data_IF_655751986637
#
_entry.id   IF_655751986637
#
_cell.length_a   1.000
_cell.length_b   1.000
_cell.length_c   1.000
_cell.angle_alpha   90.00
_cell.angle_beta   90.00
_cell.angle_gamma   90.00
#
_symmetry.space_group_name_H-M   'P 1'
#
loop_
_entity.id
_entity.type
_entity.pdbx_description
1 polymer ?
#
# COMPACT_ATOMS: atom_id res chain seq x y z
N UNK A 1 -18.83 6.52 -4.47
CA UNK A 1 -19.25 5.76 -3.83
C UNK A 1 -19.49 5.46 -2.87
N UNK A 2 -21.05 5.43 -2.24
CA UNK A 2 -21.21 5.38 -0.49
C UNK A 2 -21.16 3.84 0.00
N UNK A 3 -20.30 3.81 0.03
CA UNK A 3 -19.51 2.08 0.78
C UNK A 3 -19.34 2.41 2.55
N UNK A 4 -19.70 1.66 3.15
CA UNK A 4 -20.17 1.43 4.77
C UNK A 4 -18.19 2.33 5.31
N UNK A 5 -17.95 3.13 6.21
CA UNK A 5 -17.20 3.16 6.94
C UNK A 5 -16.43 2.09 7.59
N UNK A 6 -15.48 2.39 8.05
CA UNK A 6 -14.64 1.60 9.22
C UNK A 6 -14.37 0.01 8.96
N UNK A 7 -13.63 -1.07 10.14
CA UNK A 7 -12.49 -1.53 9.40
C UNK A 7 -12.75 -2.65 9.21
N UNK A 8 -14.17 -3.35 9.23
CA UNK A 8 -15.15 -4.38 8.96
C UNK A 8 -14.84 -4.30 6.99
N UNK A 9 -15.40 -3.34 6.44
CA UNK A 9 -15.55 -3.01 5.20
C UNK A 9 -13.88 -2.86 4.90
N UNK A 10 -13.11 -2.52 4.97
CA UNK A 10 -11.70 -2.21 5.04
C UNK A 10 -11.42 -3.60 5.08
N UNK A 11 -11.17 -4.69 5.55
CA UNK A 11 -11.01 -6.21 5.36
C UNK A 11 -11.37 -7.09 4.08
N UNK A 12 -12.55 -6.66 4.04
CA UNK A 12 -13.61 -6.95 2.72
C UNK A 12 -12.95 -6.44 1.77
N UNK A 13 -12.45 -5.08 1.28
CA UNK A 13 -11.95 -4.32 0.41
C UNK A 13 -10.50 -4.95 -0.19
N UNK A 14 -9.40 -5.23 1.31
CA UNK A 14 -8.17 -6.21 1.27
C UNK A 14 -8.25 -7.64 0.72
N UNK A 15 -9.33 -8.19 1.01
CA UNK A 15 -9.33 -9.65 1.12
C UNK A 15 -9.31 -10.06 -0.33
N UNK A 16 -10.74 -8.93 -0.76
CA UNK A 16 -11.34 -8.50 -2.30
C UNK A 16 -10.09 -8.96 -3.15
N UNK A 17 -9.41 -7.59 -3.35
CA UNK A 17 -7.99 -7.55 -3.75
C UNK A 17 -6.93 -8.41 -3.95
N UNK A 18 -6.79 -9.46 -2.60
CA UNK A 18 -5.77 -9.88 -2.73
C UNK A 18 -6.29 -11.32 -3.33
N UNK A 19 -7.68 -11.99 -3.46
CA UNK A 19 -7.89 -12.99 -3.55
C UNK A 19 -8.50 -13.18 -5.46
N UNK A 20 -8.89 -12.16 -5.82
CA UNK A 20 -9.49 -11.62 -6.98
C UNK A 20 -8.38 -11.09 -8.56
N UNK A 21 -8.47 -11.73 -9.51
CA UNK A 21 -6.99 -11.03 -10.16
C UNK A 21 -7.76 -10.40 -10.71
N UNK A 22 -6.90 -8.30 -10.65
CA UNK A 22 -7.29 -7.48 -11.20
C UNK A 22 -7.66 -7.13 -13.00
N UNK A 23 -7.29 -8.16 -13.31
CA UNK A 23 -8.08 -8.65 -14.67
C UNK A 23 -9.61 -9.11 -14.77
N UNK A 24 -10.03 -9.87 -13.66
CA UNK A 24 -11.56 -10.24 -13.75
C UNK A 24 -12.17 -9.00 -12.99
N UNK A 25 -11.37 -8.20 -12.20
CA UNK A 25 -12.31 -7.13 -11.71
C UNK A 25 -12.33 -5.85 -12.70
N UNK A 26 -11.43 -6.00 -13.63
CA UNK A 26 -11.37 -4.18 -14.83
C UNK A 26 -12.32 -5.23 -15.75
N UNK A 27 -12.81 -6.65 -15.96
CA UNK A 27 -13.77 -6.85 -17.34
C UNK A 27 -14.79 -7.14 -16.36
N UNK A 28 -15.36 -6.63 -15.11
CA UNK A 28 -16.68 -7.11 -14.36
C UNK A 28 -16.94 -8.08 -15.04
N UNK A 29 -15.92 -9.09 -14.45
CA UNK A 29 -16.67 -10.12 -14.36
C UNK A 29 -17.59 -10.87 -12.72
N UNK A 30 -18.59 -11.58 -12.83
CA UNK A 30 -19.46 -11.82 -11.90
C UNK A 30 -18.77 -12.14 -10.59
N UNK A 31 -18.36 -11.46 -9.47
CA UNK A 31 -18.22 -11.70 -8.23
C UNK A 31 -18.47 -11.96 -6.97
N UNK A 32 -20.20 -11.98 -7.27
CA UNK A 32 -20.95 -11.57 -6.26
C UNK A 32 -21.47 -13.05 -4.65
N UNK A 33 -20.79 -14.47 -5.40
CA UNK A 33 -20.55 -15.29 -5.01
C UNK A 33 -19.10 -15.44 -3.56
N UNK A 34 -17.90 -14.51 -3.99
CA UNK A 34 -16.79 -14.26 -3.36
C UNK A 34 -17.27 -12.71 -2.77
N UNK A 35 -17.73 -12.11 -3.21
CA UNK A 35 -18.54 -10.79 -2.70
C UNK A 35 -19.28 -10.60 -1.50
N UNK A 36 -20.06 -11.82 -1.64
CA UNK A 36 -21.32 -12.30 -0.28
C UNK A 36 -20.77 -13.09 0.71
N UNK A 37 -19.80 -13.84 0.10
CA UNK A 37 -19.21 -14.64 1.47
C UNK A 37 -18.09 -14.03 2.40
N UNK A 38 -17.31 -13.11 1.53
CA UNK A 38 -16.13 -11.95 2.26
C UNK A 38 -16.97 -11.13 3.15
N UNK A 39 -18.25 -9.97 2.70
CA UNK A 39 -18.77 -9.64 3.53
C UNK A 39 -19.22 -10.21 4.70
N UNK A 40 -19.48 -11.66 4.48
CA UNK A 40 -19.99 -12.36 5.96
C UNK A 40 -19.09 -13.06 6.89
N UNK A 41 -17.98 -12.94 5.88
CA UNK A 41 -16.88 -12.96 6.71
C UNK A 41 -16.42 -11.89 7.62
N UNK A 42 -16.64 -10.82 7.35
CA UNK A 42 -15.93 -9.82 8.36
C UNK A 42 -17.23 -8.97 8.57
N UNK A 43 -18.44 -9.29 8.19
CA UNK A 43 -19.98 -8.95 8.99
C UNK A 43 -20.01 -7.50 8.73
N UNK A 44 -19.75 -7.53 7.51
CA UNK A 44 -20.22 -6.24 6.24
C UNK A 44 -21.55 -6.39 6.36
N UNK A 45 -22.41 -5.84 6.19
CA UNK A 45 -23.43 -5.26 5.41
C UNK A 45 -23.76 -4.20 4.47
N UNK A 46 -24.62 -4.53 3.07
CA UNK A 46 -24.61 -3.51 2.57
C UNK A 46 -26.12 -3.63 1.50
N UNK A 47 -26.60 -2.39 1.80
CA UNK A 47 -27.88 -2.61 1.07
C UNK A 47 -27.74 -2.74 -0.25
N UNK A 48 -27.00 -1.79 -1.11
CA UNK A 48 -26.55 -2.39 -2.59
C UNK A 48 -24.79 -2.99 -2.50
N UNK A 49 -24.95 -4.61 -2.23
CA UNK A 49 -23.46 -4.73 -2.80
C UNK A 49 -22.79 -4.95 -3.73
N UNK A 50 -23.23 -4.50 -5.03
CA UNK A 50 -22.36 -3.80 -6.43
C UNK A 50 -21.73 -2.88 -6.54
N UNK A 51 -21.74 -2.01 -5.32
CA UNK A 51 -21.24 -0.53 -4.71
C UNK A 51 -19.85 -1.23 -4.58
N UNK A 52 -19.56 -2.26 -3.79
CA UNK A 52 -18.16 -2.53 -3.81
C UNK A 52 -18.05 -3.04 -4.61
N UNK A 53 -18.28 -3.73 -6.12
CA UNK A 53 -17.55 -4.32 -7.17
C UNK A 53 -17.09 -2.70 -7.95
N UNK A 54 -18.37 -1.90 -8.03
CA UNK A 54 -17.66 -0.54 -8.77
C UNK A 54 -16.38 -0.03 -7.72
N UNK A 55 -16.29 0.27 -6.53
CA UNK A 55 -15.05 0.70 -6.01
C UNK A 55 -14.21 -0.39 -6.53
N UNK A 56 -13.97 -1.55 -6.09
CA UNK A 56 -12.90 -2.56 -7.03
C UNK A 56 -12.62 -2.20 -8.22
N UNK A 57 -13.57 -1.96 -9.13
CA UNK A 57 -13.36 -1.81 -10.18
C UNK A 57 -12.80 -0.49 -11.01
N UNK A 58 -13.28 0.54 -9.73
CA UNK A 58 -12.11 1.70 -10.12
C UNK A 58 -11.15 1.70 -9.65
N UNK A 59 -10.53 0.62 -8.52
CA UNK A 59 -9.37 0.60 -8.02
C UNK A 59 -8.54 0.28 -8.67
N UNK A 60 -8.73 -0.75 -9.87
CA UNK A 60 -8.08 -1.72 -10.74
C UNK A 60 -7.82 -0.51 -11.93
N UNK A 61 -8.43 0.03 -12.08
CA UNK A 61 -8.77 0.91 -13.62
C UNK A 61 -7.73 2.30 -13.22
N UNK A 62 -8.10 3.06 -12.07
CA UNK A 62 -7.02 4.13 -11.98
C UNK A 62 -5.60 4.01 -12.34
N UNK A 63 -5.26 5.13 -12.76
CA UNK A 63 -3.66 5.35 -13.50
C UNK A 63 -2.86 6.15 -12.34
N UNK A 64 -1.40 5.16 -11.97
CA UNK A 64 -1.19 5.22 -10.74
C UNK A 64 0.23 6.05 -10.97
N UNK A 65 0.48 6.12 -12.61
CA UNK A 65 1.41 7.94 -12.70
C UNK A 65 0.77 8.71 -13.46
N UNK A 66 0.93 10.14 -13.79
CA UNK A 66 1.02 11.03 -14.42
C UNK A 66 1.07 10.94 -16.06
N UNK A 67 2.31 10.46 -16.14
CA UNK A 67 3.09 10.15 -17.64
C UNK A 67 2.22 8.57 -18.01
N UNK A 68 1.74 7.88 -17.34
CA UNK A 68 1.88 6.22 -18.18
C UNK A 68 0.30 5.97 -17.95
N UNK A 69 -0.90 6.55 -18.38
CA UNK A 69 -2.14 5.95 -18.40
C UNK A 69 -1.91 4.46 -18.21
N UNK A 70 -1.25 3.64 -18.58
CA UNK A 70 -1.35 1.95 -18.60
C UNK A 70 -0.88 1.47 -17.13
N UNK A 71 0.07 2.45 -15.99
CA UNK A 71 0.43 2.22 -14.79
C UNK A 71 -0.52 1.78 -14.10
N UNK A 72 -1.30 1.03 -14.02
CA UNK A 72 -2.49 0.48 -13.55
C UNK A 72 -2.40 -0.68 -12.82
N UNK A 73 -3.25 -1.10 -11.58
CA UNK A 73 -3.60 -2.43 -11.32
C UNK A 73 -4.36 -3.71 -12.14
N UNK A 74 -4.96 -3.27 -13.14
CA UNK A 74 -5.82 -4.25 -14.17
C UNK A 74 -4.40 -4.42 -15.42
N UNK A 75 -3.63 -3.28 -15.48
CA UNK A 75 -2.40 -3.94 -16.65
C UNK A 75 -1.20 -4.75 -16.02
N UNK A 76 -1.22 -5.14 -14.38
CA UNK A 76 -0.42 -5.88 -14.11
C UNK A 76 -0.30 -7.72 -13.86
N UNK A 77 0.35 -8.07 -14.31
CA UNK A 77 0.47 -9.63 -14.67
C UNK A 77 0.55 -10.27 -13.06
N UNK A 78 -0.64 -11.04 -12.69
CA UNK A 78 -0.66 -11.85 -11.50
C UNK A 78 0.82 -12.32 -11.30
N UNK A 79 1.50 -13.16 -12.20
CA UNK A 79 3.08 -13.45 -12.07
C UNK A 79 4.25 -12.42 -11.71
N UNK A 80 3.72 -10.38 -12.15
CA UNK A 80 4.38 -9.58 -11.58
C UNK A 80 3.63 -9.10 -10.23
N UNK A 81 3.01 -9.72 -9.57
CA UNK A 81 2.19 -9.36 -8.45
C UNK A 81 2.74 -10.10 -6.96
N UNK A 82 3.34 -9.87 -6.23
CA UNK A 82 2.84 -10.22 -4.90
C UNK A 82 2.09 -9.99 -3.51
N UNK A 83 1.04 -10.47 -3.11
CA UNK A 83 0.13 -9.87 -2.54
C UNK A 83 0.32 -10.38 -1.16
N UNK A 84 -0.14 -10.17 -0.37
CA UNK A 84 -0.10 -10.34 1.40
C UNK A 84 1.07 -10.66 1.38
N UNK A 85 2.48 -10.06 1.49
CA UNK A 85 3.84 -10.94 1.67
C UNK A 85 3.49 -10.65 3.04
N UNK A 86 4.12 -11.59 4.14
CA UNK A 86 4.84 -11.27 4.78
C UNK A 86 6.11 -10.86 5.73
N UNK A 87 6.11 -10.18 6.13
CA UNK A 87 7.94 -9.72 6.53
C UNK A 87 8.30 -10.01 8.02
N UNK A 88 9.18 -10.08 8.62
CA UNK A 88 9.87 -9.91 9.71
C UNK A 88 11.37 -8.80 9.82
N UNK A 89 11.48 -7.95 10.47
CA UNK A 89 12.18 -7.41 10.74
C UNK A 89 13.22 -7.15 12.23
N UNK A 90 13.89 -8.05 12.78
CA UNK A 90 14.30 -8.12 13.92
C UNK A 90 15.30 -6.70 13.97
N UNK A 91 14.67 -6.64 15.12
CA UNK A 91 15.39 -5.24 16.13
C UNK A 91 16.22 -5.28 17.45
N UNK A 92 17.48 -5.25 17.83
CA UNK A 92 18.27 -5.30 18.61
C UNK A 92 17.69 -3.94 19.77
N UNK A 93 17.90 -3.77 21.30
CA UNK A 93 17.14 -2.79 21.43
C UNK A 93 17.93 -1.61 21.61
N UNK A 94 16.92 -0.67 21.19
CA UNK A 94 17.03 0.28 20.26
C UNK A 94 15.95 1.52 21.00
N UNK A 95 16.08 2.43 20.63
CA UNK A 95 15.70 4.05 20.77
C UNK A 95 14.87 4.51 19.92
N UNK A 96 13.36 4.77 20.37
CA UNK A 96 12.47 4.74 19.36
C UNK A 96 12.81 6.43 18.21
N UNK A 97 13.58 6.89 19.04
CA UNK A 97 14.49 8.36 18.60
C UNK A 97 15.33 8.17 17.86
N UNK A 98 15.79 7.01 17.41
CA UNK A 98 16.53 6.56 16.49
C UNK A 98 16.20 6.60 15.23
N UNK A 99 14.41 6.38 15.09
CA UNK A 99 13.38 6.51 13.95
C UNK A 99 13.46 7.87 13.60
N UNK A 100 13.03 8.47 14.83
CA UNK A 100 12.94 9.82 14.70
C UNK A 100 13.54 10.60 14.03
N UNK A 101 15.04 10.62 13.80
CA UNK A 101 16.19 10.89 13.67
C UNK A 101 16.44 10.58 11.99
N UNK A 102 16.09 9.56 11.71
CA UNK A 102 16.20 9.12 10.23
C UNK A 102 14.90 9.78 9.06
N UNK A 103 13.37 9.80 10.10
CA UNK A 103 12.43 10.60 9.71
C UNK A 103 12.19 11.67 9.85
N UNK A 104 13.10 12.84 10.52
CA UNK A 104 12.49 14.06 11.24
C UNK A 104 11.67 14.89 9.97
N UNK A 105 12.63 14.90 8.85
CA UNK A 105 11.76 15.75 7.44
C UNK A 105 11.30 15.01 6.69
N UNK A 106 10.35 14.37 7.52
CA UNK A 106 9.13 13.02 6.30
C UNK A 106 7.96 13.84 6.40
N UNK A 107 6.84 14.22 5.47
CA UNK A 107 5.94 14.99 5.94
C UNK A 107 4.81 14.33 6.74
N UNK A 108 4.90 12.77 5.70
CA UNK A 108 4.15 11.71 6.04
C UNK A 108 4.10 10.90 7.50
N UNK A 109 5.18 11.23 8.04
CA UNK A 109 5.53 10.91 9.32
C UNK A 109 5.34 11.64 10.68
N UNK A 110 4.71 10.67 11.71
CA UNK A 110 4.48 11.33 12.82
C UNK A 110 5.51 10.83 13.66
N UNK A 111 5.87 11.70 14.75
CA UNK A 111 7.25 11.11 15.43
C UNK A 111 6.43 10.11 16.41
N UNK A 112 7.87 9.02 16.83
CA UNK A 112 7.06 8.25 17.69
C UNK A 112 7.79 8.57 19.14
N UNK A 113 6.97 8.60 20.25
CA UNK A 113 7.24 8.67 21.65
C UNK A 113 8.92 7.85 22.10
N UNK A 114 9.96 8.89 22.39
CA UNK A 114 11.01 7.83 23.09
C UNK A 114 10.68 6.97 24.01
N UNK A 115 10.73 5.27 23.42
CA UNK A 115 10.42 4.17 23.94
C UNK A 115 11.95 3.18 23.71
N UNK A 116 12.06 2.25 24.63
CA UNK A 116 13.39 1.27 23.98
C UNK A 116 12.22 0.53 23.42
N UNK A 117 12.79 -0.08 22.72
CA UNK A 117 12.33 -1.51 21.42
C UNK A 117 13.09 -2.58 21.38
N UNK A 118 12.60 -3.60 21.11
CA UNK A 118 13.69 -4.29 20.80
C UNK A 118 12.63 -5.82 20.78
N UNK A 119 12.70 -6.67 19.84
CA UNK A 119 12.47 -8.02 19.35
C UNK A 119 11.63 -8.07 17.98
N UNK A 120 11.00 -8.24 17.22
CA UNK A 120 10.64 -8.53 15.90
C UNK A 120 9.56 -7.52 15.66
N UNK A 121 9.75 -7.05 14.41
CA UNK A 121 8.32 -6.47 13.62
C UNK A 121 7.92 -7.25 12.50
N UNK A 122 6.59 -7.37 12.69
CA UNK A 122 6.09 -8.25 11.87
C UNK A 122 4.92 -7.56 11.22
N UNK A 123 4.75 -7.83 10.12
CA UNK A 123 3.30 -7.20 9.38
C UNK A 123 3.38 -7.98 7.79
N UNK A 124 2.47 -6.99 6.84
CA UNK A 124 1.92 -7.82 5.69
C UNK A 124 2.24 -6.49 4.98
N UNK A 125 2.86 -7.00 3.54
CA UNK A 125 2.30 -5.81 2.55
C UNK A 125 1.73 -6.17 1.64
N UNK A 126 0.76 -5.24 1.16
CA UNK A 126 -0.48 -5.88 0.62
C UNK A 126 -0.05 -6.34 -0.87
N UNK A 127 0.02 -5.44 -1.58
CA UNK A 127 0.91 -5.34 -2.85
C UNK A 127 2.45 -4.83 -3.15
N UNK A 128 3.37 -5.98 -3.72
CA UNK A 128 4.14 -5.78 -3.91
C UNK A 128 4.28 -6.48 -5.61
N UNK A 129 4.27 -5.04 -6.71
CA UNK A 129 4.29 -5.16 -8.14
C UNK A 129 5.77 -5.15 -8.59
N UNK A 130 5.64 -5.60 -9.94
CA UNK A 130 6.64 -5.31 -10.86
C UNK A 130 5.91 -4.45 -12.18
N UNK A 131 6.92 -3.07 -12.33
CA UNK A 131 6.17 -2.66 -13.84
C UNK A 131 6.96 -2.07 -14.48
N UNK A 132 7.68 -2.40 -15.83
CA UNK A 132 8.54 -1.92 -16.27
C UNK A 132 9.93 -1.54 -15.96
N UNK A 133 10.23 -3.56 -15.55
CA UNK A 133 11.47 -3.73 -14.36
C UNK A 133 11.61 -2.70 -12.59
N UNK A 134 10.76 -2.10 -12.64
CA UNK A 134 10.80 -1.67 -11.19
C UNK A 134 9.78 -1.97 -10.35
N UNK A 135 10.21 -1.83 -9.43
CA UNK A 135 9.37 -2.85 -7.83
C UNK A 135 8.77 -1.60 -7.28
N UNK A 136 7.33 -1.97 -6.95
CA UNK A 136 6.98 -1.05 -6.12
C UNK A 136 6.11 -1.18 -4.89
N UNK A 137 5.99 -1.07 -3.84
CA UNK A 137 5.20 -0.73 -2.76
C UNK A 137 3.88 -0.29 -2.54
N UNK A 138 2.96 -1.32 -2.92
CA UNK A 138 1.87 -0.77 -2.70
C UNK A 138 0.68 -1.02 -1.29
N UNK A 139 0.06 -0.08 -1.01
CA UNK A 139 -0.91 -0.50 0.40
C UNK A 139 -2.29 0.25 -0.02
N UNK A 140 -3.18 -0.39 0.28
CA UNK A 140 -4.52 0.10 0.42
C UNK A 140 -5.13 0.83 1.62
N UNK A 141 -5.90 1.76 1.41
CA UNK A 141 -6.46 1.96 2.45
C UNK A 141 -8.09 2.92 2.07
N UNK A 142 -8.82 2.24 3.19
CA UNK A 142 -10.41 2.44 3.43
C UNK A 142 -10.94 3.92 4.16
N UNK A 143 -10.01 4.54 4.19
CA UNK A 143 -9.71 5.75 4.68
C UNK A 143 -11.09 6.74 3.93
N UNK A 144 -11.86 7.49 4.95
CA UNK A 144 -13.20 8.31 4.68
C UNK A 144 -12.20 9.75 5.08
N UNK A 145 -11.99 10.26 3.88
CA UNK A 145 -11.41 11.88 4.00
C UNK A 145 -12.40 13.08 3.54
N UNK A 146 -12.55 14.37 4.00
CA UNK A 146 -12.87 15.35 3.53
C UNK A 146 -12.80 15.70 2.03
N UNK A 147 -11.84 15.30 1.34
CA UNK A 147 -11.39 15.31 -0.06
C UNK A 147 -10.33 14.05 -0.22
N UNK A 148 -9.86 14.25 -1.41
CA UNK A 148 -8.04 13.04 -1.72
C UNK A 148 -7.69 14.27 -2.30
N UNK A 149 -7.17 15.31 -2.33
CA UNK A 149 -6.48 16.15 -2.51
C UNK A 149 -4.67 15.95 -1.88
N UNK A 150 -3.68 16.34 -2.73
CA UNK A 150 -2.75 16.02 -2.49
C UNK A 150 -2.20 16.31 -0.87
N UNK A 151 -2.90 17.30 -0.19
CA UNK A 151 -2.55 18.13 1.20
C UNK A 151 -3.46 17.09 2.32
N UNK A 152 -4.94 16.50 1.91
CA UNK A 152 -5.55 15.63 2.77
C UNK A 152 -5.13 14.46 2.63
N UNK A 153 -4.19 13.71 1.52
CA UNK A 153 -3.81 12.19 1.91
C UNK A 153 -2.22 12.91 2.37
N UNK A 154 -1.58 13.77 2.46
CA UNK A 154 -0.41 13.74 2.97
C UNK A 154 -0.96 14.02 4.32
N UNK A 155 -1.79 14.49 5.09
CA UNK A 155 -2.18 14.95 6.61
C UNK A 155 -3.28 13.06 6.83
N UNK A 156 -3.67 12.22 6.37
CA UNK A 156 -4.03 11.17 6.72
C UNK A 156 -2.83 10.58 6.66
N UNK A 157 -1.80 10.53 5.79
CA UNK A 157 -0.59 9.32 6.02
C UNK A 157 0.43 10.11 7.40
N UNK A 158 0.04 11.45 7.54
CA UNK A 158 1.04 11.67 8.93
C UNK A 158 -0.08 11.04 10.21
N UNK A 159 -0.66 11.24 10.19
CA UNK A 159 -2.06 10.90 11.30
C UNK A 159 -2.33 9.19 11.65
N UNK A 160 -2.39 9.12 10.56
CA UNK A 160 -1.96 7.18 11.00
C UNK A 160 -0.37 7.14 10.98
N UNK A 161 0.36 7.57 10.85
CA UNK A 161 1.78 7.13 10.85
C UNK A 161 2.04 6.45 9.38
N UNK A 162 1.19 6.47 8.61
CA UNK A 162 1.23 5.54 7.19
C UNK A 162 2.84 5.70 7.06
N UNK A 163 3.63 6.79 6.69
CA UNK A 163 4.87 7.60 6.89
C UNK A 163 5.84 6.71 7.28
N UNK A 164 6.06 6.23 8.71
CA UNK A 164 6.76 4.69 8.93
C UNK A 164 6.70 3.60 8.26
N UNK A 165 4.96 3.55 8.54
CA UNK A 165 4.87 2.24 7.35
C UNK A 165 5.32 1.75 6.57
N UNK A 166 5.30 2.97 5.61
CA UNK A 166 6.16 2.87 3.93
C UNK A 166 7.53 2.71 3.98
N UNK A 167 8.33 3.45 4.91
CA UNK A 167 9.87 3.53 5.33
C UNK A 167 10.12 2.20 5.71
N UNK A 168 9.65 1.46 6.57
CA UNK A 168 9.36 0.00 6.58
C UNK A 168 9.41 -1.20 6.06
N UNK A 169 8.49 -0.51 4.85
CA UNK A 169 8.03 -1.57 3.46
C UNK A 169 8.79 -1.86 2.73
N UNK A 170 9.53 -0.36 2.67
CA UNK A 170 10.81 -0.17 1.81
C UNK A 170 11.68 -1.03 2.21
N UNK A 171 12.32 -0.39 3.20
CA UNK A 171 13.72 -1.65 3.98
C UNK A 171 13.01 -3.25 3.49
N UNK A 172 12.29 -3.73 3.83
CA UNK A 172 11.55 -4.70 3.58
C UNK A 172 12.21 -5.12 2.43
N UNK A 173 11.09 -4.26 1.31
CA UNK A 173 11.28 -4.70 0.09
C UNK A 173 13.00 -4.36 -0.62
N UNK A 174 13.26 -3.68 -0.20
CA UNK A 174 14.87 -3.34 -0.47
C UNK A 174 15.69 -4.35 -0.01
N UNK A 175 15.66 -4.99 1.05
CA UNK A 175 16.11 -5.92 1.42
C UNK A 175 16.02 -7.63 0.83
N UNK A 176 14.41 -7.63 0.51
CA UNK A 176 13.98 -8.38 -0.40
C UNK A 176 14.41 -8.72 -1.73
N UNK A 177 14.67 -7.83 -1.97
CA UNK A 177 15.25 -7.58 -3.56
C UNK A 177 16.55 -8.11 -3.76
N UNK A 178 17.43 -7.35 -2.55
CA UNK A 178 18.70 -7.92 -2.64
C UNK A 178 19.39 -9.03 -2.32
N UNK A 179 18.28 -9.90 -1.90
CA UNK A 179 18.98 -11.49 -1.80
C UNK A 179 18.11 -12.44 -3.19
N UNK A 180 17.04 -11.41 -4.03
CA UNK A 180 16.36 -12.31 -4.98
C UNK A 180 16.95 -11.75 -5.93
N UNK A 181 17.68 -10.50 -6.40
CA UNK A 181 17.84 -10.24 -7.98
C UNK A 181 19.71 -10.26 -7.46
N UNK A 182 20.12 -10.86 -8.76
CA UNK A 182 21.57 -10.61 -8.73
C UNK A 182 22.24 -9.32 -8.77
N UNK A 183 21.64 -8.90 -9.36
CA UNK A 183 22.36 -7.62 -9.83
C UNK A 183 21.44 -6.14 -9.15
N UNK A 184 20.52 -6.18 -8.44
CA UNK A 184 19.89 -5.38 -7.68
C UNK A 184 20.68 -4.12 -7.19
N UNK A 185 20.48 -3.23 -8.34
CA UNK A 185 19.91 -1.65 -7.69
C UNK A 185 18.78 -0.48 -7.64
N UNK A 186 19.02 -0.24 -6.36
CA UNK A 186 18.20 0.49 -5.89
C UNK A 186 17.70 1.40 -6.82
N UNK A 187 18.91 2.39 -7.17
CA UNK A 187 18.06 3.02 -8.17
C UNK A 187 17.58 2.90 -9.74
N UNK A 188 17.55 1.74 -10.03
CA UNK A 188 16.87 1.29 -11.05
C UNK A 188 16.07 0.31 -10.97
N UNK A 189 15.79 -0.13 -9.79
CA UNK A 189 15.26 -1.50 -9.76
C UNK A 189 14.11 -0.87 -8.63
N UNK A 190 14.34 -0.16 -7.82
CA UNK A 190 12.93 0.05 -7.13
C UNK A 190 12.28 1.16 -7.75
N UNK A 191 10.64 1.31 -7.74
CA UNK A 191 9.85 2.41 -8.30
C UNK A 191 9.06 3.11 -7.44
N UNK A 192 9.63 2.90 -6.01
CA UNK A 192 8.59 3.99 -4.97
C UNK A 192 7.57 3.01 -4.32
N UNK A 193 6.79 3.84 -3.35
CA UNK A 193 5.42 3.55 -3.31
C UNK A 193 4.36 4.40 -3.36
N UNK A 194 3.59 3.78 -3.84
CA UNK A 194 1.42 4.20 -3.41
C UNK A 194 0.88 3.66 -2.44
N UNK A 195 0.01 4.52 -2.06
CA UNK A 195 -0.74 4.47 -0.61
C UNK A 195 -2.28 4.55 -1.50
N UNK A 196 -3.03 3.81 -1.78
CA UNK A 196 -4.54 3.67 -2.39
C UNK A 196 -5.46 3.86 -1.82
N UNK A 197 -5.72 5.15 -1.52
CA UNK A 197 -7.00 5.33 -0.54
C UNK A 197 -8.19 5.07 -1.64
N UNK A 198 -8.33 4.36 -1.65
CA UNK A 198 -9.30 3.37 -2.56
C UNK A 198 -10.60 4.09 -2.85
N UNK A 199 -11.31 4.69 -2.04
CA UNK A 199 -12.37 5.69 -1.90
C UNK A 199 -12.62 6.99 -2.61
N UNK A 200 -10.97 7.30 -3.10
CA UNK A 200 -10.92 8.54 -4.29
C UNK A 200 -10.46 7.93 -5.06
N UNK A 201 -10.03 7.18 -5.49
CA UNK A 201 -9.88 6.57 -7.05
C UNK A 201 -10.42 7.09 -8.07
N UNK A 202 -10.91 7.13 -9.10
CA UNK A 202 -11.28 7.41 -10.51
C UNK A 202 -10.49 7.26 -11.80
N UNK A 203 -10.93 6.13 -12.04
CA UNK A 203 -10.18 6.14 -13.64
C UNK A 203 -10.41 7.02 -14.70
N UNK A 204 -10.80 7.72 -14.61
CA UNK A 204 -10.65 9.00 -15.85
C UNK A 204 -9.64 10.40 -14.91
N UNK A 205 -9.31 10.23 -13.81
CA UNK A 205 -8.38 10.98 -13.43
C UNK A 205 -6.91 10.19 -12.61
N UNK A 206 -5.80 10.33 -13.60
CA UNK A 206 -4.56 9.75 -12.89
C UNK A 206 -3.94 10.72 -11.97
N UNK A 207 -4.02 9.62 -10.51
CA UNK A 207 -3.39 9.91 -9.58
C UNK A 207 -4.85 10.03 -8.42
N UNK A 208 -5.34 10.08 -9.11
CA UNK A 208 -6.85 9.92 -7.91
C UNK A 208 -7.00 9.35 -6.73
N UNK A 209 -6.91 10.00 -5.83
CA UNK A 209 -6.59 9.17 -4.12
C UNK A 209 -5.62 8.61 -4.06
N UNK A 210 -4.15 8.72 -4.84
CA UNK A 210 -2.81 8.29 -5.08
C UNK A 210 -2.05 8.95 -4.04
N UNK A 211 -1.42 8.75 -3.00
CA UNK A 211 -0.17 8.96 -2.39
C UNK A 211 0.50 8.07 -2.83
N UNK A 212 1.79 9.11 -3.49
CA UNK A 212 3.27 8.72 -3.92
C UNK A 212 4.31 9.16 -3.04
N UNK A 213 5.17 8.23 -2.84
CA UNK A 213 6.72 9.00 -2.91
C UNK A 213 7.54 7.55 -3.38
N UNK A 214 9.02 8.02 -3.32
CA UNK A 214 10.07 7.64 -3.49
C UNK A 214 11.32 7.74 -2.46
N UNK A 215 11.46 7.13 -1.13
CA UNK A 215 12.11 7.04 -0.43
C UNK A 215 13.65 7.44 -1.23
N UNK A 216 14.71 8.11 -0.66
CA UNK A 216 15.88 7.96 -0.74
C UNK A 216 16.56 6.68 -0.10
N UNK A 217 17.83 6.08 -1.14
CA UNK A 217 18.85 4.89 -0.40
C UNK A 217 19.33 5.30 0.81
N UNK A 218 19.67 6.55 0.50
CA UNK A 218 20.35 6.70 2.12
C UNK A 218 19.58 6.63 3.34
N UNK A 219 18.40 7.46 3.74
CA UNK A 219 17.38 6.85 4.68
C UNK A 219 16.59 5.85 4.65
N UNK A 220 16.83 4.98 3.75
CA UNK A 220 16.00 3.33 3.47
C UNK A 220 17.56 2.35 4.05
N UNK A 221 18.74 2.55 3.75
CA UNK A 221 19.64 2.03 4.65
C UNK A 221 20.25 2.43 5.98
N UNK A 222 20.13 3.92 6.35
CA UNK A 222 20.33 4.37 8.02
C UNK A 222 18.99 3.63 8.40
N UNK A 223 17.77 3.87 8.02
CA UNK A 223 16.85 2.61 8.62
C UNK A 223 16.98 1.44 8.92
N UNK A 224 17.13 0.91 7.68
CA UNK A 224 17.29 -0.51 7.44
C UNK A 224 18.77 -1.10 8.67
N UNK A 225 19.69 0.01 9.07
CA UNK A 225 20.94 -0.51 10.00
C UNK A 225 20.43 -0.18 11.16
N UNK A 226 18.80 -0.08 11.95
CA UNK A 226 18.32 -0.35 13.09
C UNK A 226 17.72 -1.66 13.32
N UNK A 227 17.61 -2.35 12.23
CA UNK A 227 17.30 -3.49 11.80
C UNK A 227 17.98 -5.15 11.68
N UNK A 228 17.65 -5.92 12.43
CA UNK A 228 18.82 -7.00 12.26
C UNK A 228 18.87 -7.34 10.89
#
# INVERSE_FOLDING_TARGET
LDVPKGAHTGNAVHDLLEHIAFSHLAARKDISMQRDRTCLRYGVKLEQPELLDELLQAVVATPLSDDDPDFCLMNLPERQCLKEMPFYLAMQPMDAAQINAVLENIPAYQPLNSKQMCGYLTGFIDLICAYQGRYYVMDYKTNSLPDYSAASLTQAMREHNYGLQYWLYTVVLHRYLQNRLPDYDYQTHFGGVRYLFVRGMQPDVAMSGVYRDRPGLAGVEALAKLFC
#
